data_IF_776285835547
#
_entry.id   IF_776285835547
#
_cell.length_a   1.000
_cell.length_b   1.000
_cell.length_c   1.000
_cell.angle_alpha   90.00
_cell.angle_beta   90.00
_cell.angle_gamma   90.00
#
_symmetry.space_group_name_H-M   'P 1'
#
loop_
_entity.id
_entity.type
_entity.pdbx_description
1 polymer ?
#
# COMPACT_ATOMS: atom_id res chain seq x y z
N UNK A 1 -62.32 -35.10 2.07
CA UNK A 1 -62.22 -33.51 2.34
C UNK A 1 -61.03 -32.95 1.63
N UNK A 2 -61.46 -31.77 0.87
CA UNK A 2 -60.61 -30.86 0.03
C UNK A 2 -60.28 -29.80 0.57
N UNK A 3 -58.88 -29.31 0.34
CA UNK A 3 -58.27 -27.84 0.25
C UNK A 3 -57.09 -28.38 -0.51
N UNK A 4 -56.51 -28.32 -1.41
CA UNK A 4 -56.23 -27.58 -2.48
C UNK A 4 -55.66 -25.76 -2.09
N UNK A 5 -54.63 -25.99 -2.63
CA UNK A 5 -53.46 -25.12 -2.59
C UNK A 5 -53.05 -24.70 -4.08
N UNK A 6 -53.21 -23.23 -4.36
CA UNK A 6 -53.29 -22.97 -5.73
C UNK A 6 -52.28 -23.61 -6.57
N UNK A 7 -51.92 -23.24 -7.67
CA UNK A 7 -50.46 -23.30 -8.82
C UNK A 7 -50.61 -22.70 -9.45
N UNK A 8 -49.94 -21.30 -9.48
CA UNK A 8 -49.09 -20.75 -10.60
C UNK A 8 -47.68 -20.57 -10.45
N UNK A 9 -47.60 -20.27 -11.88
CA UNK A 9 -46.19 -19.51 -12.39
C UNK A 9 -45.31 -21.08 -12.11
N UNK A 10 -45.02 -21.97 -12.71
CA UNK A 10 -43.87 -22.96 -13.36
C UNK A 10 -43.55 -21.43 -14.25
N UNK A 11 -42.27 -21.51 -14.41
CA UNK A 11 -41.21 -20.31 -15.04
C UNK A 11 -40.12 -21.40 -15.92
N UNK A 12 -40.25 -22.39 -16.67
CA UNK A 12 -39.14 -22.89 -17.15
C UNK A 12 -37.87 -22.18 -17.91
N UNK A 13 -36.71 -22.46 -17.44
CA UNK A 13 -35.12 -21.99 -17.32
C UNK A 13 -34.41 -22.83 -18.04
N UNK A 14 -34.85 -23.07 -19.42
CA UNK A 14 -33.68 -23.44 -20.34
C UNK A 14 -32.33 -22.60 -20.73
N UNK A 15 -31.26 -23.07 -21.20
CA UNK A 15 -30.19 -22.52 -21.17
C UNK A 15 -29.70 -21.15 -22.03
N UNK A 16 -28.82 -20.10 -21.59
CA UNK A 16 -28.28 -19.55 -22.69
C UNK A 16 -28.43 -18.15 -23.12
N UNK A 17 -27.24 -16.85 -23.04
CA UNK A 17 -27.10 -16.09 -23.82
C UNK A 17 -27.74 -14.63 -23.13
N UNK A 18 -26.97 -14.34 -22.18
CA UNK A 18 -26.51 -12.68 -21.79
C UNK A 18 -26.38 -11.85 -23.15
N UNK A 19 -27.44 -10.80 -23.60
CA UNK A 19 -28.01 -9.93 -24.27
C UNK A 19 -27.61 -8.38 -22.91
N UNK A 20 -26.81 -8.45 -23.08
CA UNK A 20 -27.01 -6.60 -22.43
C UNK A 20 -26.84 -5.61 -23.62
N UNK A 21 -27.66 -4.87 -24.78
CA UNK A 21 -27.66 -3.51 -25.20
C UNK A 21 -28.42 -2.41 -25.04
N UNK A 22 -28.42 -1.33 -24.23
CA UNK A 22 -29.38 -0.32 -25.23
C UNK A 22 -28.42 0.85 -24.79
N UNK A 23 -28.69 2.29 -25.02
CA UNK A 23 -27.51 2.67 -25.92
C UNK A 23 -27.40 4.29 -26.02
N UNK A 24 -25.81 4.52 -26.46
CA UNK A 24 -26.32 6.07 -26.27
C UNK A 24 -26.76 6.87 -27.61
N UNK A 25 -27.05 7.85 -27.64
CA UNK A 25 -27.59 8.48 -28.12
C UNK A 25 -26.38 9.25 -29.59
N UNK A 26 -26.78 9.64 -30.68
CA UNK A 26 -26.23 9.97 -31.87
C UNK A 26 -25.95 11.23 -32.07
N UNK A 27 -25.26 12.23 -31.93
CA UNK A 27 -24.76 13.30 -32.95
C UNK A 27 -23.56 13.50 -32.86
N UNK A 28 -22.51 13.82 -33.88
CA UNK A 28 -22.26 13.60 -35.40
C UNK A 28 -21.35 15.10 -35.66
N UNK A 29 -20.46 14.29 -36.50
CA UNK A 29 -19.02 15.12 -36.90
C UNK A 29 -18.02 13.65 -37.76
N UNK A 30 -17.54 14.11 -38.96
CA UNK A 30 -16.76 13.31 -39.95
C UNK A 30 -15.04 14.10 -39.77
N UNK A 31 -14.43 13.52 -40.26
CA UNK A 31 -12.83 13.79 -40.79
C UNK A 31 -12.00 13.79 -39.48
N UNK A 32 -10.99 13.15 -40.64
CA UNK A 32 -9.21 13.21 -40.20
C UNK A 32 -8.65 14.05 -40.89
N UNK A 33 -7.33 14.39 -40.61
CA UNK A 33 -6.76 15.72 -40.97
C UNK A 33 -5.47 15.86 -42.23
N UNK A 34 -5.22 16.68 -42.45
CA UNK A 34 -4.41 16.94 -43.45
C UNK A 34 -3.60 18.33 -42.97
N UNK A 35 -2.71 18.13 -43.82
CA UNK A 35 -1.43 18.92 -43.53
C UNK A 35 -1.27 20.25 -43.94
N UNK A 36 -0.52 21.03 -43.83
CA UNK A 36 -0.41 22.68 -43.77
C UNK A 36 0.82 23.29 -43.30
N UNK A 37 1.40 24.31 -42.91
CA UNK A 37 2.55 24.52 -44.13
C UNK A 37 3.90 25.10 -43.81
N UNK A 38 5.16 25.10 -43.50
CA UNK A 38 6.05 26.11 -43.77
C UNK A 38 6.31 27.38 -44.15
N UNK A 39 6.77 28.58 -44.20
CA UNK A 39 8.18 28.45 -44.53
C UNK A 39 9.02 29.51 -44.10
N UNK A 40 10.55 29.36 -44.37
CA UNK A 40 11.31 30.31 -44.33
C UNK A 40 12.68 29.71 -44.16
N UNK A 41 13.82 30.42 -44.71
CA UNK A 41 15.33 30.27 -45.38
C UNK A 41 15.47 31.01 -46.27
N UNK A 42 17.17 31.22 -46.68
CA UNK A 42 18.38 31.22 -46.00
C UNK A 42 19.08 32.11 -46.14
N UNK A 43 20.71 31.83 -45.49
CA UNK A 43 21.92 32.97 -45.77
C UNK A 43 22.81 32.30 -44.92
N UNK A 44 24.32 32.34 -45.31
CA UNK A 44 25.12 32.13 -46.13
C UNK A 44 26.84 32.27 -45.60
N UNK A 45 27.93 31.44 -46.23
CA UNK A 45 29.18 31.19 -46.45
C UNK A 45 30.01 31.93 -45.29
N UNK A 46 31.26 31.49 -45.09
CA UNK A 46 32.16 31.85 -45.04
C UNK A 46 33.44 30.33 -44.82
N UNK A 47 34.41 30.89 -45.21
CA UNK A 47 35.13 29.88 -45.74
C UNK A 47 36.51 29.53 -44.67
N UNK A 48 37.18 28.79 -44.69
CA UNK A 48 38.87 28.89 -44.39
C UNK A 48 39.30 27.73 -44.30
N UNK A 49 40.25 27.77 -45.48
CA UNK A 49 41.65 27.08 -45.95
C UNK A 49 42.79 26.70 -44.68
N UNK A 50 43.47 26.50 -44.40
CA UNK A 50 44.64 25.33 -45.82
C UNK A 50 44.71 24.16 -44.66
N UNK A 51 45.99 23.57 -45.15
CA UNK A 51 46.42 23.19 -46.25
C UNK A 51 47.20 21.53 -46.41
N UNK A 52 48.43 21.44 -47.36
CA UNK A 52 48.47 20.21 -47.74
C UNK A 52 49.06 18.95 -46.56
N UNK A 53 49.28 17.68 -46.86
CA UNK A 53 50.47 17.16 -47.12
C UNK A 53 49.86 15.77 -48.66
N UNK A 54 51.07 15.65 -49.32
CA UNK A 54 50.73 14.56 -50.13
C UNK A 54 51.30 13.41 -49.76
N UNK A 55 50.78 11.96 -49.86
CA UNK A 55 51.53 10.92 -50.02
C UNK A 55 50.70 9.84 -50.95
N UNK A 56 51.36 9.16 -51.70
CA UNK A 56 50.85 8.22 -52.61
C UNK A 56 51.18 6.77 -52.32
N UNK A 57 50.34 6.29 -51.48
CA UNK A 57 50.00 4.41 -51.79
C UNK A 57 49.19 3.65 -51.75
N UNK A 58 49.44 2.75 -52.89
CA UNK A 58 48.35 1.94 -53.18
C UNK A 58 46.86 1.33 -52.77
N UNK A 59 46.09 1.02 -54.24
CA UNK A 59 45.18 0.60 -53.09
C UNK A 59 45.02 -0.69 -52.68
N UNK A 60 44.95 -0.69 -50.99
CA UNK A 60 44.82 -1.88 -50.38
C UNK A 60 43.35 -1.69 -50.17
N UNK A 61 42.50 -2.68 -50.74
CA UNK A 61 41.26 -3.46 -50.29
C UNK A 61 40.77 -3.08 -49.15
N UNK A 62 40.77 -2.65 -47.67
CA UNK A 62 40.47 -2.96 -46.38
C UNK A 62 38.83 -3.01 -46.54
N UNK A 63 38.64 -4.17 -45.40
CA UNK A 63 37.12 -4.99 -45.82
C UNK A 63 36.06 -3.97 -45.06
N UNK A 64 36.47 -3.20 -44.39
CA UNK A 64 36.01 -2.05 -43.23
C UNK A 64 35.65 -1.03 -43.85
N UNK A 65 35.14 -0.49 -44.52
CA UNK A 65 34.99 0.83 -45.00
C UNK A 65 33.52 1.62 -44.35
N UNK A 66 33.76 2.08 -43.06
CA UNK A 66 33.19 2.96 -42.32
C UNK A 66 32.85 4.23 -42.52
N UNK A 67 31.64 4.59 -43.28
CA UNK A 67 31.32 5.82 -43.37
C UNK A 67 30.53 6.05 -42.06
N UNK A 68 30.51 7.18 -41.83
CA UNK A 68 30.05 7.90 -40.43
C UNK A 68 29.07 8.85 -41.32
N UNK A 69 27.72 7.72 -40.53
CA UNK A 69 26.35 8.44 -40.85
C UNK A 69 26.72 9.47 -40.14
N UNK A 70 25.77 10.55 -40.43
CA UNK A 70 25.58 11.87 -39.74
C UNK A 70 23.76 12.09 -39.53
N UNK A 71 23.03 11.86 -38.47
CA UNK A 71 22.06 12.00 -38.31
C UNK A 71 21.04 13.23 -38.36
N UNK A 72 20.23 13.21 -40.14
CA UNK A 72 19.45 14.08 -40.09
C UNK A 72 17.71 13.31 -39.20
N UNK A 73 17.16 14.60 -38.85
CA UNK A 73 15.43 15.21 -38.82
C UNK A 73 14.92 14.58 -40.07
N UNK A 74 13.84 13.49 -39.71
CA UNK A 74 12.79 13.68 -40.47
C UNK A 74 13.20 12.71 -41.97
N UNK A 75 13.68 11.60 -42.12
CA UNK A 75 13.87 10.62 -42.80
C UNK A 75 13.57 9.47 -42.42
N UNK A 76 12.62 8.85 -42.93
CA UNK A 76 12.80 7.38 -42.17
C UNK A 76 13.60 6.34 -42.28
N UNK A 77 14.34 6.18 -41.44
CA UNK A 77 15.88 5.35 -41.76
C UNK A 77 15.37 3.58 -41.81
N UNK A 78 16.03 3.28 -43.19
CA UNK A 78 16.05 2.05 -43.90
C UNK A 78 16.65 1.56 -42.64
N UNK A 79 15.93 0.00 -42.35
CA UNK A 79 16.35 -1.34 -41.76
C UNK A 79 18.37 -0.97 -41.15
N UNK A 80 18.17 -0.71 -40.02
CA UNK A 80 19.30 -0.89 -39.19
C UNK A 80 19.31 -2.74 -39.16
N UNK A 81 20.28 -3.10 -39.19
CA UNK A 81 20.40 -4.89 -38.91
C UNK A 81 20.27 -5.43 -37.49
N UNK A 82 19.50 -6.13 -37.24
CA UNK A 82 19.12 -6.78 -35.88
C UNK A 82 20.17 -7.89 -35.65
N UNK A 83 21.62 -7.19 -36.01
CA UNK A 83 22.64 -8.64 -36.07
C UNK A 83 22.72 -9.33 -34.32
N UNK A 84 22.08 -10.32 -34.19
CA UNK A 84 22.53 -11.56 -32.90
C UNK A 84 21.11 -12.04 -33.07
N UNK A 85 19.51 -11.63 -33.34
CA UNK A 85 18.03 -12.56 -32.59
C UNK A 85 17.97 -12.92 -34.27
N UNK A 86 18.50 -14.27 -33.60
CA UNK A 86 18.07 -15.53 -35.21
C UNK A 86 16.62 -15.17 -35.06
N UNK A 87 15.81 -14.29 -36.04
CA UNK A 87 14.39 -13.99 -36.72
C UNK A 87 14.54 -15.33 -37.53
N UNK A 88 14.09 -15.98 -36.73
CA UNK A 88 13.36 -17.47 -37.90
C UNK A 88 12.79 -17.37 -38.70
N UNK A 89 12.76 -17.20 -39.98
CA UNK A 89 11.59 -17.00 -40.59
C UNK A 89 10.33 -17.42 -40.10
N UNK A 90 9.14 -16.71 -40.15
CA UNK A 90 8.13 -17.10 -40.06
C UNK A 90 7.49 -17.59 -41.45
N UNK A 91 7.94 -18.30 -42.39
CA UNK A 91 7.51 -19.34 -43.39
C UNK A 91 6.03 -20.17 -42.95
N UNK A 92 4.70 -19.37 -42.89
CA UNK A 92 3.84 -19.99 -42.28
C UNK A 92 2.55 -20.18 -43.85
N UNK A 93 3.50 -19.98 -44.76
CA UNK A 93 2.78 -20.03 -45.93
C UNK A 93 3.67 -20.73 -47.23
N UNK A 94 5.01 -21.26 -46.85
CA UNK A 94 5.50 -22.34 -47.84
C UNK A 94 4.63 -23.72 -47.98
N UNK A 95 3.72 -23.47 -49.03
CA UNK A 95 3.10 -24.60 -49.36
C UNK A 95 4.12 -25.74 -49.49
N UNK A 96 4.18 -26.75 -49.29
CA UNK A 96 4.69 -28.61 -49.14
C UNK A 96 6.03 -28.55 -47.98
N UNK A 97 5.77 -28.25 -46.89
CA UNK A 97 6.13 -29.20 -45.83
C UNK A 97 6.45 -29.37 -44.24
N UNK A 98 5.31 -30.30 -43.97
CA UNK A 98 5.49 -30.56 -42.40
C UNK A 98 5.59 -29.63 -41.41
N UNK A 99 4.62 -28.77 -41.44
CA UNK A 99 4.04 -28.50 -39.82
C UNK A 99 4.15 -29.85 -38.67
N UNK A 100 5.42 -30.16 -38.58
CA UNK A 100 5.25 -30.89 -37.37
C UNK A 100 5.14 -30.19 -35.82
N UNK A 101 4.91 -29.27 -35.90
CA UNK A 101 4.68 -28.49 -34.62
C UNK A 101 3.12 -27.46 -34.65
N UNK A 102 2.04 -28.53 -34.52
CA UNK A 102 0.93 -27.50 -34.24
C UNK A 102 1.42 -26.45 -33.15
N UNK A 103 0.79 -25.19 -33.62
CA UNK A 103 0.77 -24.19 -32.59
C UNK A 103 -0.11 -24.38 -31.51
N UNK A 104 0.30 -24.27 -30.29
CA UNK A 104 -0.55 -25.01 -29.15
C UNK A 104 -1.90 -24.09 -29.55
N UNK A 105 -3.28 -24.03 -29.03
CA UNK A 105 -4.39 -23.81 -28.97
C UNK A 105 -4.35 -22.94 -28.36
N UNK A 106 -5.11 -21.40 -29.46
CA UNK A 106 -4.56 -19.70 -28.76
C UNK A 106 -5.58 -19.97 -27.53
N UNK A 107 -4.40 -19.71 -26.48
CA UNK A 107 -5.36 -20.10 -25.14
C UNK A 107 -6.31 -18.91 -25.10
N UNK A 108 -7.86 -19.01 -24.25
CA UNK A 108 -8.69 -17.89 -24.49
C UNK A 108 -7.66 -16.99 -23.41
N UNK A 109 -8.37 -15.45 -24.36
CA UNK A 109 -7.56 -14.06 -23.62
C UNK A 109 -8.00 -14.38 -21.68
N UNK A 110 -6.91 -14.08 -21.14
CA UNK A 110 -6.76 -14.13 -19.86
C UNK A 110 -8.06 -13.49 -19.45
N UNK A 111 -8.71 -13.53 -18.21
CA UNK A 111 -9.92 -12.86 -17.89
C UNK A 111 -9.35 -11.42 -16.93
N UNK A 112 -8.08 -11.33 -16.96
CA UNK A 112 -7.46 -10.25 -16.10
C UNK A 112 -6.23 -9.61 -17.05
N UNK A 113 -6.77 -8.62 -17.18
CA UNK A 113 -5.64 -7.56 -17.83
C UNK A 113 -4.45 -7.97 -17.20
N UNK A 114 -3.31 -7.47 -18.09
CA UNK A 114 -1.60 -8.11 -17.75
C UNK A 114 -1.20 -6.82 -16.93
N UNK A 115 -1.20 -6.05 -17.25
CA UNK A 115 -1.24 -4.82 -16.12
C UNK A 115 -1.98 -3.34 -16.05
N UNK A 116 -2.51 -2.57 -15.35
CA UNK A 116 -3.02 -1.25 -15.52
C UNK A 116 -2.03 -0.27 -15.67
N UNK A 117 -2.90 0.99 -16.17
CA UNK A 117 -1.53 2.01 -15.34
C UNK A 117 -1.26 2.80 -14.94
N UNK A 118 -0.16 2.68 -14.22
CA UNK A 118 0.26 3.19 -12.85
C UNK A 118 0.14 4.95 -13.21
N UNK A 119 -0.79 5.64 -12.23
CA UNK A 119 -0.87 6.88 -12.50
C UNK A 119 0.40 7.60 -11.55
N UNK A 120 0.88 8.93 -12.78
CA UNK A 120 1.91 9.42 -12.76
C UNK A 120 1.09 10.60 -11.28
N UNK A 121 2.66 11.42 -10.75
CA UNK A 121 2.61 12.69 -10.09
C UNK A 121 1.23 13.44 -10.56
N UNK A 122 1.50 13.82 -11.54
CA UNK A 122 0.41 14.95 -12.01
C UNK A 122 -0.63 14.34 -11.86
N UNK A 123 -1.34 13.15 -12.26
CA UNK A 123 -2.48 12.44 -12.39
C UNK A 123 -3.31 12.56 -11.01
N UNK A 124 -1.75 11.92 -10.22
CA UNK A 124 -2.30 11.89 -8.20
C UNK A 124 -2.69 13.66 -8.22
N UNK A 125 -2.01 14.11 -8.66
CA UNK A 125 -2.87 15.69 -7.88
C UNK A 125 -3.91 16.16 -8.48
N UNK A 126 -4.38 16.12 -9.90
CA UNK A 126 -5.50 16.36 -10.68
C UNK A 126 -6.97 15.37 -10.03
N UNK A 127 -6.55 14.31 -9.81
CA UNK A 127 -7.32 13.48 -8.59
C UNK A 127 -7.77 13.92 -8.08
N UNK A 128 -7.49 14.70 -7.10
CA UNK A 128 -7.06 14.67 -5.65
C UNK A 128 -8.69 15.67 -5.80
N UNK A 129 -9.94 15.40 -4.67
CA UNK A 129 -10.77 15.86 -4.59
C UNK A 129 -10.86 17.25 -3.65
N UNK A 130 -11.65 17.61 -3.30
CA UNK A 130 -11.83 19.16 -2.42
C UNK A 130 -11.35 18.89 -1.33
N UNK A 131 -12.06 17.63 -0.72
CA UNK A 131 -12.05 17.25 0.31
C UNK A 131 -10.72 16.77 0.99
N UNK A 132 -10.04 15.60 0.20
CA UNK A 132 -8.71 15.21 0.39
C UNK A 132 -7.60 16.08 -0.15
N UNK A 133 -7.65 17.08 -0.67
CA UNK A 133 -7.09 18.39 -0.63
C UNK A 133 -6.64 19.55 0.35
N UNK A 134 -8.14 19.50 1.26
CA UNK A 134 -8.23 19.90 2.34
C UNK A 134 -7.45 19.07 3.62
N UNK A 135 -7.95 18.15 3.48
CA UNK A 135 -7.28 16.92 4.45
C UNK A 135 -5.42 16.85 4.18
N UNK A 136 -5.18 16.94 3.22
CA UNK A 136 -3.12 17.17 2.53
C UNK A 136 -3.23 18.19 3.23
N UNK A 137 -3.49 19.49 2.91
CA UNK A 137 -3.40 21.04 3.37
C UNK A 137 -3.06 20.69 4.78
N UNK A 138 -4.35 20.26 5.73
CA UNK A 138 -4.40 20.16 7.56
C UNK A 138 -2.99 18.87 7.68
N UNK A 139 -2.45 17.91 7.12
CA UNK A 139 -1.13 17.02 6.95
C UNK A 139 0.36 18.33 7.19
N UNK A 140 -0.41 18.97 6.48
CA UNK A 140 1.35 19.96 6.35
C UNK A 140 0.98 20.86 7.29
N UNK A 141 -0.25 21.16 8.23
CA UNK A 141 -0.58 22.20 9.06
C UNK A 141 -0.01 21.59 10.53
N UNK A 142 -0.54 20.36 10.99
CA UNK A 142 0.21 19.15 11.59
C UNK A 142 1.42 19.25 11.84
N UNK A 143 2.18 18.93 10.32
CA UNK A 143 3.60 18.88 10.42
C UNK A 143 4.28 19.79 11.02
N UNK A 144 3.86 21.31 10.43
CA UNK A 144 4.18 22.80 10.88
C UNK A 144 4.12 22.56 12.42
N UNK A 145 2.81 22.19 13.11
CA UNK A 145 2.87 22.45 14.72
C UNK A 145 3.56 21.31 15.32
N UNK A 146 3.97 20.10 14.87
CA UNK A 146 5.24 19.36 15.56
C UNK A 146 6.46 20.13 15.60
N UNK A 147 6.87 20.59 14.17
CA UNK A 147 8.30 21.22 14.22
C UNK A 147 8.07 22.45 15.29
N UNK A 148 7.25 23.49 15.20
CA UNK A 148 7.17 24.40 16.21
C UNK A 148 7.64 24.01 17.97
N UNK A 149 6.71 22.51 17.80
CA UNK A 149 6.84 21.78 19.56
C UNK A 149 8.20 21.66 19.64
N UNK A 150 8.70 20.70 18.59
CA UNK A 150 9.97 20.60 18.62
C UNK A 150 10.88 21.70 18.75
N UNK A 151 10.74 22.60 18.16
CA UNK A 151 11.78 24.11 18.47
C UNK A 151 11.42 24.45 19.70
N UNK A 152 10.58 24.34 20.28
CA UNK A 152 10.05 24.82 21.65
C UNK A 152 11.05 24.07 22.88
N UNK A 153 11.38 22.66 22.32
CA UNK A 153 11.64 21.75 23.42
C UNK A 153 12.65 21.64 24.08
N UNK A 154 14.12 22.46 23.57
CA UNK A 154 15.32 22.38 24.13
C UNK A 154 15.46 22.24 25.66
N UNK A 155 14.78 22.23 26.75
CA UNK A 155 14.78 22.14 27.61
C UNK A 155 13.99 21.06 28.57
N UNK A 156 13.24 20.30 27.87
CA UNK A 156 12.04 19.27 28.54
C UNK A 156 11.84 18.47 27.48
N UNK A 157 12.72 16.95 28.19
CA UNK A 157 12.25 15.77 27.45
C UNK A 157 10.59 15.17 27.08
N UNK A 158 10.02 15.80 28.19
CA UNK A 158 8.16 15.27 27.49
C UNK A 158 8.14 16.52 26.72
N UNK A 159 8.62 17.43 26.20
CA UNK A 159 7.65 18.43 25.01
C UNK A 159 8.83 17.48 23.86
N UNK A 160 10.22 16.74 24.32
CA UNK A 160 10.97 16.23 22.82
C UNK A 160 10.99 14.76 22.84
N UNK A 161 9.66 14.46 23.53
CA UNK A 161 8.46 13.13 23.36
C UNK A 161 7.12 13.55 22.55
N UNK A 162 7.01 14.70 22.88
CA UNK A 162 5.44 15.21 22.47
C UNK A 162 5.80 15.55 21.04
N UNK A 163 7.04 16.39 20.94
CA UNK A 163 7.08 16.66 19.23
C UNK A 163 7.64 15.52 18.41
N UNK A 164 8.08 14.69 19.14
CA UNK A 164 8.41 13.10 18.12
C UNK A 164 6.70 12.25 17.65
N UNK A 165 5.78 12.46 18.89
CA UNK A 165 4.60 11.90 18.56
C UNK A 165 3.69 12.44 17.91
N UNK A 166 3.73 13.95 17.47
CA UNK A 166 3.21 14.83 17.06
C UNK A 166 3.38 14.66 15.17
N UNK A 167 4.76 14.48 15.32
CA UNK A 167 5.47 14.07 13.90
C UNK A 167 5.18 12.86 13.36
N UNK A 168 4.71 11.68 14.53
CA UNK A 168 4.62 10.29 14.05
C UNK A 168 3.02 10.42 13.78
N UNK A 169 2.26 11.08 14.68
CA UNK A 169 0.52 11.22 13.96
C UNK A 169 0.77 12.13 12.60
N UNK A 170 1.30 13.51 12.39
CA UNK A 170 1.14 14.16 11.04
C UNK A 170 2.11 12.66 10.18
N UNK A 171 2.42 12.17 10.15
CA UNK A 171 3.15 10.68 8.86
C UNK A 171 1.88 10.22 8.67
N UNK A 172 1.45 9.57 9.97
CA UNK A 172 0.33 9.17 9.85
C UNK A 172 -0.68 9.35 8.83
N UNK A 173 -0.59 10.62 9.11
CA UNK A 173 -2.05 11.79 8.44
C UNK A 173 -1.76 11.30 6.81
N UNK A 174 -0.76 11.71 6.57
CA UNK A 174 -0.25 11.69 4.98
C UNK A 174 -0.02 10.30 4.30
N UNK A 175 0.00 9.59 4.88
CA UNK A 175 -0.18 7.94 4.70
C UNK A 175 -1.53 7.78 4.52
N UNK A 176 -2.24 8.02 5.56
CA UNK A 176 -3.91 7.85 5.12
C UNK A 176 -4.49 8.79 4.24
N UNK A 177 -3.84 9.94 3.88
CA UNK A 177 -4.34 10.80 2.58
C UNK A 177 -3.62 10.24 1.27
N UNK A 178 -2.72 10.01 1.52
CA UNK A 178 -1.87 9.24 0.28
C UNK A 178 -2.84 8.38 -0.14
N UNK A 179 -2.86 7.10 0.90
CA UNK A 179 -3.71 6.05 0.21
C UNK A 179 -5.39 5.91 -0.06
N UNK A 180 -5.77 6.99 0.17
CA UNK A 180 -7.43 7.77 -0.26
C UNK A 180 -6.92 8.03 -1.43
N UNK A 181 -6.04 9.31 -1.60
CA UNK A 181 -6.25 9.39 -3.18
C UNK A 181 -5.37 8.59 -4.31
N UNK A 182 -4.86 7.02 -3.74
CA UNK A 182 -4.30 6.07 -4.42
C UNK A 182 -5.75 5.71 -4.30
N UNK A 183 -6.70 5.35 -4.01
CA UNK A 183 -7.91 4.46 -4.12
C UNK A 183 -8.99 5.29 -4.78
N UNK A 184 -8.52 6.13 -5.64
CA UNK A 184 -9.41 7.07 -6.29
C UNK A 184 -9.37 6.20 -7.80
N UNK A 185 -7.98 5.75 -8.51
CA UNK A 185 -7.21 4.81 -9.44
C UNK A 185 -7.91 3.49 -9.43
N UNK A 186 -8.36 2.86 -10.56
CA UNK A 186 -8.67 1.40 -10.09
C UNK A 186 -7.33 0.69 -9.79
N UNK A 187 -6.25 1.02 -10.56
CA UNK A 187 -5.08 0.04 -10.41
C UNK A 187 -4.76 0.06 -8.62
N UNK A 188 -5.55 0.52 -7.66
CA UNK A 188 -5.24 0.28 -6.53
C UNK A 188 -5.68 -0.74 -6.26
N UNK A 189 -7.26 -1.17 -6.39
CA UNK A 189 -8.20 -2.25 -5.87
C UNK A 189 -8.10 -3.46 -6.54
N UNK A 190 -8.15 -3.13 -8.12
CA UNK A 190 -8.16 -4.12 -8.74
C UNK A 190 -6.94 -5.32 -9.67
N UNK A 191 -7.64 -6.53 -9.09
CA UNK A 191 -6.63 -7.25 -9.60
C UNK A 191 -5.79 -7.06 -11.52
N UNK A 192 -4.91 -7.64 -10.91
CA UNK A 192 -3.81 -7.63 -12.53
C UNK A 192 -2.89 -8.84 -12.62
N UNK A 193 -2.29 -8.54 -13.31
CA UNK A 193 -1.13 -10.11 -13.73
C UNK A 193 -0.02 -9.89 -12.98
N UNK A 194 0.40 -8.68 -13.16
CA UNK A 194 1.47 -7.86 -12.51
C UNK A 194 1.16 -7.39 -11.17
N UNK A 195 -0.19 -7.46 -10.60
CA UNK A 195 -0.25 -6.98 -9.07
C UNK A 195 -1.29 -8.04 -8.68
N UNK A 196 -1.64 -9.03 -8.29
CA UNK A 196 -2.69 -9.73 -8.38
C UNK A 196 -3.84 -9.57 -7.44
N UNK A 197 -3.64 -8.64 -6.45
CA UNK A 197 -4.30 -8.01 -5.44
C UNK A 197 -4.33 -6.60 -5.63
N UNK A 198 -3.81 -5.70 -6.50
CA UNK A 198 -4.21 -4.45 -6.71
C UNK A 198 -2.48 -3.40 -5.89
N UNK A 199 -2.72 -2.57 -5.69
CA UNK A 199 -1.57 -1.97 -4.68
C UNK A 199 -2.14 -1.99 -3.32
N UNK A 200 -3.23 -2.32 -2.98
CA UNK A 200 -3.58 -2.30 -1.47
C UNK A 200 -2.69 -3.12 -0.78
N UNK A 201 -2.02 -3.49 -0.90
CA UNK A 201 -0.88 -4.42 0.12
C UNK A 201 0.47 -3.40 0.27
N UNK A 202 0.78 -2.32 -0.79
CA UNK A 202 1.55 -1.13 -0.62
C UNK A 202 1.48 -0.74 0.95
N UNK A 203 0.32 -0.83 1.17
CA UNK A 203 -0.39 0.22 2.51
C UNK A 203 0.14 0.06 3.48
N UNK A 204 0.28 -1.83 3.38
CA UNK A 204 0.82 -2.53 4.74
C UNK A 204 2.73 -2.56 4.59
N UNK A 205 2.70 -2.37 3.72
CA UNK A 205 4.59 -2.07 3.49
C UNK A 205 4.64 -0.74 4.26
N UNK A 206 4.26 0.42 4.01
CA UNK A 206 4.02 1.84 3.93
C UNK A 206 3.84 1.75 5.94
N UNK A 207 3.26 0.68 5.84
CA UNK A 207 2.34 0.54 7.77
C UNK A 207 3.34 0.24 8.55
N UNK A 208 4.39 -1.14 7.74
CA UNK A 208 5.32 -1.63 8.32
C UNK A 208 6.64 -0.50 8.58
N UNK A 209 6.34 0.39 7.29
CA UNK A 209 7.84 1.63 7.55
C UNK A 209 7.39 2.42 8.68
N UNK A 210 6.14 2.59 9.07
CA UNK A 210 5.70 3.42 10.19
C UNK A 210 6.04 2.67 11.19
N UNK A 211 5.45 1.91 11.55
CA UNK A 211 6.16 0.62 12.97
C UNK A 211 7.32 1.18 13.21
N UNK A 212 8.36 1.07 11.90
CA UNK A 212 9.76 0.35 12.33
C UNK A 212 10.20 1.89 12.70
N UNK A 213 9.98 2.95 12.19
CA UNK A 213 10.13 4.72 12.54
C UNK A 213 9.65 4.73 13.97
N UNK A 214 8.53 4.67 14.48
CA UNK A 214 7.77 4.17 16.22
C UNK A 214 9.56 3.68 16.61
N UNK A 215 9.59 2.47 16.61
CA UNK A 215 10.36 1.49 17.23
C UNK A 215 11.70 2.80 17.02
N UNK A 216 12.13 3.22 16.12
CA UNK A 216 13.26 3.94 16.36
C UNK A 216 13.61 5.11 17.02
N UNK A 217 12.40 5.94 16.67
CA UNK A 217 12.04 6.92 17.61
C UNK A 217 11.64 6.83 19.09
N UNK A 218 11.10 5.77 19.14
CA UNK A 218 11.04 5.20 20.89
C UNK A 218 12.38 4.80 21.68
N UNK A 219 13.14 3.94 20.82
CA UNK A 219 14.82 3.78 21.10
C UNK A 219 15.98 4.82 21.22
N UNK A 220 15.83 5.61 20.33
CA UNK A 220 16.32 6.83 20.49
C UNK A 220 15.87 7.65 21.67
N UNK A 221 14.42 7.94 22.05
CA UNK A 221 14.07 8.74 23.38
C UNK A 221 14.49 7.79 24.66
N UNK A 222 15.08 6.69 24.64
CA UNK A 222 15.23 5.88 25.54
C UNK A 222 16.83 5.87 25.52
N UNK A 223 17.66 6.20 24.69
CA UNK A 223 18.82 6.36 24.67
C UNK A 223 19.63 7.48 25.40
N UNK A 224 19.09 8.46 24.59
CA UNK A 224 19.25 9.93 25.18
C UNK A 224 18.52 10.06 26.51
N UNK A 225 17.78 9.82 27.17
CA UNK A 225 16.99 9.89 28.44
C UNK A 225 18.02 9.02 29.52
N UNK A 226 18.67 7.65 28.82
CA UNK A 226 19.68 7.11 29.34
C UNK A 226 20.97 7.98 29.63
N UNK A 227 21.54 8.16 28.53
CA UNK A 227 22.73 9.20 28.64
C UNK A 227 22.74 10.56 29.50
N UNK A 228 21.63 11.11 29.37
CA UNK A 228 21.44 12.34 30.16
C UNK A 228 21.73 11.99 32.13
N UNK A 229 20.86 10.99 32.39
CA UNK A 229 21.15 10.27 33.52
C UNK A 229 22.02 9.48 33.93
N UNK A 230 22.95 9.38 33.14
CA UNK A 230 24.30 8.66 33.61
C UNK A 230 25.10 10.02 33.37
N UNK A 231 25.16 10.77 32.85
CA UNK A 231 26.19 12.35 32.67
C UNK A 231 25.98 12.61 33.85
N UNK A 232 24.98 12.70 34.53
CA UNK A 232 24.57 13.61 35.29
C UNK A 232 24.86 13.02 37.22
N UNK A 233 25.28 11.21 36.84
CA UNK A 233 26.03 10.84 37.99
C UNK A 233 27.55 10.92 38.01
N UNK A 234 28.35 10.74 36.63
CA UNK A 234 30.05 10.66 36.52
C UNK A 234 30.43 12.08 37.21
N UNK A 235 30.04 13.47 37.94
CA UNK A 235 30.86 13.96 38.45
C UNK A 235 31.74 14.69 37.78
N UNK A 236 31.68 15.04 36.15
CA UNK A 236 32.21 15.50 35.38
C UNK A 236 30.67 17.08 35.18
N UNK A 237 31.80 18.02 34.97
CA UNK A 237 31.15 18.98 34.98
C UNK A 237 30.96 19.23 33.32
N UNK A 238 29.81 19.74 32.54
CA UNK A 238 29.48 19.42 31.65
C UNK A 238 30.52 21.21 30.57
N UNK A 239 31.23 20.76 30.01
CA UNK A 239 31.76 21.87 29.70
C UNK A 239 31.05 22.42 28.46
N UNK A 240 29.73 22.63 28.44
CA UNK A 240 28.90 23.51 28.10
C UNK A 240 27.60 23.80 29.17
N UNK A 241 28.11 24.67 29.88
CA UNK A 241 26.48 24.91 30.64
C UNK A 241 25.60 25.71 30.24
N UNK A 242 24.86 23.98 30.33
CA UNK A 242 23.61 25.12 29.64
C UNK A 242 22.68 25.15 30.97
N UNK A 243 22.84 26.39 31.27
CA UNK A 243 22.04 27.43 31.76
C UNK A 243 20.60 27.07 32.18
N UNK A 244 20.05 26.13 32.98
CA UNK A 244 18.59 25.72 33.05
C UNK A 244 17.65 27.20 32.98
N UNK A 245 17.82 27.96 32.12
CA UNK A 245 16.66 29.11 31.97
C UNK A 245 15.58 28.43 31.92
N UNK A 246 14.55 28.12 32.75
CA UNK A 246 12.87 27.19 32.93
C UNK A 246 12.60 27.95 31.14
N UNK A 247 11.90 26.90 30.61
CA UNK A 247 10.93 27.05 29.21
C UNK A 247 9.71 27.72 30.66
N UNK A 248 9.28 29.38 29.91
CA UNK A 248 8.22 29.42 30.48
C UNK A 248 7.12 28.84 30.48
N UNK A 249 6.12 28.36 31.22
CA UNK A 249 5.27 27.35 31.63
C UNK A 249 4.02 27.72 30.03
N UNK A 250 3.64 28.95 30.01
CA UNK A 250 3.14 29.20 28.50
C UNK A 250 3.48 28.63 27.90
N UNK A 251 5.00 28.51 27.03
CA UNK A 251 5.13 27.92 26.38
C UNK A 251 5.39 26.26 26.38
N UNK A 252 5.09 25.59 27.13
CA UNK A 252 4.72 24.11 27.36
C UNK A 252 3.27 24.06 27.47
N UNK A 253 2.30 24.92 28.17
CA UNK A 253 0.87 24.72 27.68
C UNK A 253 0.44 25.20 25.98
N UNK A 254 0.83 26.03 25.81
CA UNK A 254 0.85 26.42 24.09
C UNK A 254 1.33 25.37 23.67
N UNK A 255 2.12 24.26 23.73
CA UNK A 255 2.62 23.32 22.83
C UNK A 255 2.20 21.94 23.39
N UNK A 256 1.80 21.95 24.70
CA UNK A 256 0.22 21.00 24.91
C UNK A 256 -0.91 21.16 24.49
N UNK A 257 -1.57 22.24 24.06
CA UNK A 257 -2.67 22.50 23.80
C UNK A 257 -2.82 22.60 22.25
N UNK A 258 -1.25 23.29 21.75
CA UNK A 258 -1.44 22.78 19.95
C UNK A 258 -1.69 21.55 19.98
N UNK A 259 -0.67 20.73 20.68
CA UNK A 259 -0.51 18.74 20.26
C UNK A 259 -2.10 18.13 20.78
N UNK A 260 -3.12 18.63 21.33
CA UNK A 260 -5.03 18.09 21.89
C UNK A 260 -5.24 18.77 20.48
N UNK A 261 -5.12 19.74 20.48
CA UNK A 261 -5.65 20.33 19.15
C UNK A 261 -5.27 20.17 18.02
N UNK A 262 -4.38 19.70 17.65
CA UNK A 262 -3.83 19.19 16.45
C UNK A 262 -4.46 17.85 16.48
N UNK A 263 -3.78 16.90 17.23
CA UNK A 263 -4.19 15.51 17.25
C UNK A 263 -5.54 15.16 17.15
N UNK A 264 -6.72 15.84 17.98
CA UNK A 264 -7.88 15.91 17.94
C UNK A 264 -8.57 16.16 16.48
N UNK A 265 -8.00 17.67 16.01
CA UNK A 265 -8.84 17.82 14.76
C UNK A 265 -8.48 16.81 13.50
N UNK A 266 -6.74 15.90 13.45
CA UNK A 266 -6.78 15.30 12.70
C UNK A 266 -7.16 14.01 12.61
N UNK A 267 -7.37 13.21 14.38
CA UNK A 267 -8.63 12.31 14.36
C UNK A 267 -9.88 12.52 14.24
N UNK A 268 -10.62 13.91 13.78
CA UNK A 268 -11.67 13.74 13.56
C UNK A 268 -11.56 14.01 12.24
N UNK A 269 -11.02 14.81 11.52
CA UNK A 269 -11.10 15.12 10.00
C UNK A 269 -10.31 14.03 9.01
N UNK A 270 -9.44 13.56 9.70
CA UNK A 270 -8.56 12.58 8.73
C UNK A 270 -9.00 11.12 9.08
N UNK A 271 -9.92 10.72 10.04
CA UNK A 271 -9.67 9.58 10.46
C UNK A 271 -8.16 8.54 10.49
N UNK A 272 -6.95 9.76 11.40
CA UNK A 272 -5.94 9.67 10.76
C UNK A 272 -5.18 8.31 11.20
N UNK A 273 -6.17 7.34 12.27
CA UNK A 273 -5.58 6.43 11.87
C UNK A 273 -6.24 5.07 12.40
N UNK A 274 -8.04 5.36 11.75
CA UNK A 274 -8.62 4.20 11.41
C UNK A 274 -8.29 3.04 10.68
N UNK A 275 -6.77 3.14 10.15
CA UNK A 275 -6.38 1.89 9.43
C UNK A 275 -5.67 0.88 10.77
N UNK A 276 -4.75 1.78 11.00
CA UNK A 276 -3.90 1.12 12.35
C UNK A 276 -4.92 0.66 13.43
N UNK A 277 -5.71 1.51 13.75
CA UNK A 277 -6.96 0.29 14.72
C UNK A 277 -7.96 -0.57 14.13
N UNK A 278 -7.87 -0.81 13.05
CA UNK A 278 -8.00 -2.10 12.22
C UNK A 278 -7.17 -3.63 12.68
N UNK A 279 -5.95 -2.71 12.77
CA UNK A 279 -4.55 -4.15 12.91
C UNK A 279 -4.59 -4.06 14.60
N UNK A 280 -4.77 -2.85 15.46
CA UNK A 280 -4.17 -3.03 16.65
C UNK A 280 -5.43 -2.50 17.52
N UNK A 281 -6.55 -3.56 17.84
CA UNK A 281 -7.71 -4.36 18.84
C UNK A 281 -7.00 -4.58 19.93
N UNK A 282 -6.10 -3.58 20.54
CA UNK A 282 -6.10 -3.79 22.05
C UNK A 282 -7.31 -3.83 23.13
N UNK A 283 -7.67 -4.68 23.42
CA UNK A 283 -9.17 -5.22 24.03
C UNK A 283 -8.93 -4.61 25.17
N UNK A 284 -8.08 -3.85 25.89
CA UNK A 284 -8.29 -2.90 27.03
C UNK A 284 -8.72 -1.86 26.53
N UNK A 285 -8.37 -0.61 25.18
CA UNK A 285 -8.61 0.00 24.77
C UNK A 285 -10.00 0.22 24.00
N UNK A 286 -10.39 -1.21 23.91
CA UNK A 286 -11.71 -1.25 22.56
C UNK A 286 -13.06 -0.57 23.25
N UNK A 287 -13.05 -0.27 24.66
CA UNK A 287 -14.07 0.13 25.01
C UNK A 287 -14.33 1.76 25.35
N UNK A 288 -13.15 2.45 24.98
CA UNK A 288 -12.72 3.78 24.87
C UNK A 288 -13.75 4.34 23.41
N UNK A 289 -14.12 5.79 23.54
CA UNK A 289 -14.92 6.29 22.82
C UNK A 289 -13.97 6.36 21.46
N UNK A 290 -13.99 6.30 20.36
CA UNK A 290 -13.47 6.08 18.88
C UNK A 290 -12.51 6.27 18.76
N UNK A 291 -12.01 7.99 18.83
CA UNK A 291 -10.96 8.70 19.08
C UNK A 291 -10.02 7.61 19.84
N UNK A 292 -9.82 7.55 21.35
CA UNK A 292 -9.49 6.74 21.95
C UNK A 292 -9.11 5.40 22.09
N UNK A 293 -9.76 4.99 21.39
CA UNK A 293 -10.08 3.18 20.68
C UNK A 293 -8.58 2.97 19.71
N UNK A 294 -8.24 3.99 19.26
CA UNK A 294 -6.51 3.87 18.64
C UNK A 294 -5.55 4.01 19.71
N UNK A 295 -4.58 3.24 19.90
CA UNK A 295 -3.43 3.53 20.56
C UNK A 295 -1.94 4.86 20.18
N UNK A 296 -2.27 5.22 19.25
CA UNK A 296 -1.17 6.24 18.93
C UNK A 296 -1.93 7.80 19.40
N UNK A 297 -3.00 7.75 19.09
CA UNK A 297 -4.09 8.89 19.35
C UNK A 297 -4.25 9.41 21.04
N UNK A 298 -4.27 7.61 21.35
CA UNK A 298 -4.13 7.90 23.15
C UNK A 298 -3.27 8.19 23.59
N UNK A 299 -1.77 8.24 23.50
CA UNK A 299 -0.60 8.04 23.72
C UNK A 299 -0.22 9.48 23.16
N UNK A 300 -0.79 10.48 22.53
CA UNK A 300 -0.24 12.25 22.20
C UNK A 300 -1.19 13.00 23.39
N UNK A 301 -2.48 12.18 23.26
CA UNK A 301 -3.56 13.38 23.70
C UNK A 301 -3.15 12.55 25.56
N UNK A 302 -2.59 12.13 26.28
CA UNK A 302 -2.12 11.28 27.11
C UNK A 302 -1.29 12.12 27.67
N UNK A 303 -0.25 11.73 27.13
CA UNK A 303 0.60 12.95 26.75
C UNK A 303 0.76 14.51 27.07
N UNK A 304 0.28 14.21 26.41
CA UNK A 304 0.06 16.22 26.04
C UNK A 304 -0.99 16.57 27.31
N UNK A 305 -2.07 16.19 27.74
CA UNK A 305 -2.98 16.28 28.71
C UNK A 305 -2.05 16.21 30.39
N UNK A 306 -0.91 15.23 30.23
CA UNK A 306 -0.32 15.11 31.37
C UNK A 306 0.45 16.25 31.29
N UNK A 307 1.39 16.58 29.94
CA UNK A 307 2.16 17.89 30.50
C UNK A 307 1.17 19.41 30.41
N UNK A 308 0.12 19.53 30.66
CA UNK A 308 -0.50 20.42 31.08
C UNK A 308 -1.07 20.29 32.53
N UNK A 309 -0.83 19.72 33.08
CA UNK A 309 -0.40 19.21 34.31
C UNK A 309 0.62 19.50 35.21
N UNK A 310 1.65 19.40 34.67
CA UNK A 310 3.18 19.30 35.48
C UNK A 310 3.22 21.03 35.94
N UNK A 311 2.95 21.97 35.04
CA UNK A 311 2.50 23.25 35.93
C UNK A 311 2.01 23.45 36.85
N UNK A 312 0.89 22.90 37.30
CA UNK A 312 0.45 22.74 38.64
C UNK A 312 1.28 22.04 40.01
N UNK A 313 1.83 21.30 39.37
CA UNK A 313 2.65 20.70 40.67
C UNK A 313 4.09 21.40 40.85
N UNK A 314 4.88 20.58 42.04
CA UNK A 314 6.20 21.55 42.45
C UNK A 314 8.03 21.53 42.38
N UNK A 315 8.04 21.94 41.86
CA UNK A 315 9.32 22.01 41.33
C UNK A 315 9.93 20.71 41.23
N UNK A 316 10.37 20.35 42.53
CA UNK A 316 10.98 18.72 42.57
C UNK A 316 10.45 17.63 42.02
N UNK A 317 9.23 17.77 41.51
CA UNK A 317 8.26 16.67 41.34
C UNK A 317 8.04 17.12 39.97
N UNK A 318 8.53 18.30 39.12
CA UNK A 318 8.49 18.50 37.53
C UNK A 318 9.65 17.61 37.41
N UNK A 319 11.02 17.81 37.83
CA UNK A 319 11.79 17.48 37.14
C UNK A 319 11.84 15.74 37.01
N UNK A 320 11.20 15.01 38.24
CA UNK A 320 11.20 13.73 38.06
C UNK A 320 9.91 13.23 37.19
N UNK A 321 9.03 14.13 37.17
CA UNK A 321 8.08 13.77 36.30
C UNK A 321 7.59 13.82 35.14
N UNK A 322 8.70 14.83 34.50
CA UNK A 322 9.08 15.12 33.28
C UNK A 322 10.08 13.63 32.72
N UNK A 323 10.63 13.26 33.36
CA UNK A 323 11.90 11.96 32.86
C UNK A 323 10.83 10.92 33.00
N UNK A 324 10.29 10.49 34.11
CA UNK A 324 8.99 9.83 34.10
C UNK A 324 8.28 9.22 33.26
N UNK A 325 7.34 10.28 32.82
CA UNK A 325 6.57 10.96 31.27
C UNK A 325 7.22 10.57 30.07
N UNK A 326 8.38 11.05 30.05
CA UNK A 326 9.12 10.83 28.91
C UNK A 326 9.82 9.36 28.72
N UNK A 327 9.98 8.36 29.74
CA UNK A 327 10.11 6.95 29.83
C UNK A 327 9.49 6.11 29.36
N UNK A 328 8.02 6.36 30.34
CA UNK A 328 6.61 5.57 30.24
C UNK A 328 6.27 5.29 28.42
N UNK A 329 6.35 7.20 28.74
CA UNK A 329 5.44 7.19 26.81
C UNK A 329 6.92 6.47 25.59
N UNK A 330 8.68 6.43 25.81
CA UNK A 330 9.09 6.61 24.45
C UNK A 330 8.63 4.40 24.82
N UNK A 331 9.10 3.71 26.13
CA UNK A 331 8.46 2.75 26.22
C UNK A 331 7.08 1.99 25.36
N UNK A 332 6.19 3.01 25.54
CA UNK A 332 4.66 3.16 24.57
C UNK A 332 5.09 3.24 23.40
N UNK A 333 5.98 4.01 22.66
CA UNK A 333 6.54 4.10 21.48
C UNK A 333 6.83 2.85 21.24
N UNK A 334 7.81 2.22 21.58
CA UNK A 334 8.90 0.91 21.51
C UNK A 334 7.83 -0.19 21.34
N UNK A 335 7.09 -0.24 22.51
CA UNK A 335 5.82 -1.23 22.35
C UNK A 335 4.93 -1.43 21.29
N UNK A 336 4.40 -0.32 21.29
CA UNK A 336 3.59 0.16 20.33
C UNK A 336 3.58 -0.32 18.43
N UNK A 337 4.87 -0.03 18.46
CA UNK A 337 5.78 -0.02 16.99
C UNK A 337 6.12 -1.54 17.14
N UNK A 338 6.94 -2.43 18.17
CA UNK A 338 6.75 -3.90 17.98
C UNK A 338 5.43 -4.80 17.33
N UNK A 339 4.57 -3.93 18.39
CA UNK A 339 3.27 -5.12 18.12
C UNK A 339 2.65 -4.67 16.85
N UNK A 340 2.40 -3.30 15.91
CA UNK A 340 2.18 -3.04 15.05
C UNK A 340 3.11 -3.54 14.22
N UNK A 341 4.38 -3.68 14.30
CA UNK A 341 5.56 -4.39 12.94
C UNK A 341 5.37 -5.70 12.82
N UNK A 342 5.20 -6.89 14.39
CA UNK A 342 4.67 -7.83 14.48
C UNK A 342 3.36 -8.18 13.33
N UNK A 343 2.39 -7.62 13.78
CA UNK A 343 0.98 -7.78 12.99
C UNK A 343 1.11 -7.50 11.72
N UNK A 344 1.55 -6.24 11.26
CA UNK A 344 1.93 -5.98 9.49
C UNK A 344 2.74 -6.98 9.00
N UNK A 345 4.31 -7.42 9.49
CA UNK A 345 4.71 -8.59 9.14
C UNK A 345 4.33 -10.07 8.95
N UNK A 346 3.80 -10.18 9.72
CA UNK A 346 2.99 -11.65 9.89
C UNK A 346 2.01 -11.44 8.48
N UNK A 347 1.40 -9.96 8.14
CA UNK A 347 0.54 -10.32 7.12
C UNK A 347 1.12 -10.08 5.72
N UNK A 348 2.35 -9.56 5.39
CA UNK A 348 3.36 -9.16 4.60
C UNK A 348 3.77 -10.44 4.26
N UNK A 349 4.42 -11.30 5.16
CA UNK A 349 4.57 -12.86 5.36
C UNK A 349 3.62 -13.79 4.95
N UNK A 350 2.45 -13.17 4.59
CA UNK A 350 1.11 -14.27 3.76
C UNK A 350 0.62 -15.31 5.38
N UNK A 351 1.07 -14.44 6.27
CA UNK A 351 0.09 -15.30 8.13
C UNK A 351 -1.45 -14.80 7.71
N UNK A 352 -2.08 -15.69 8.67
CA UNK A 352 -3.17 -15.49 9.12
C UNK A 352 -2.99 -15.37 10.87
N UNK A 353 -4.18 -14.74 11.64
CA UNK A 353 -3.45 -14.43 12.97
C UNK A 353 -4.81 -14.29 13.56
N UNK A 354 -6.29 -14.72 13.16
CA UNK A 354 -7.33 -14.82 13.78
C UNK A 354 -7.52 -15.97 14.00
N UNK A 355 -8.23 -16.19 14.86
CA UNK A 355 -9.27 -17.74 15.66
C UNK A 355 -10.31 -18.11 14.43
N UNK A 356 -10.51 -19.65 14.56
CA UNK A 356 -11.27 -19.90 14.13
C UNK A 356 -10.56 -20.88 12.73
N UNK A 357 -9.62 -20.87 12.20
CA UNK A 357 -9.18 -21.83 11.21
C UNK A 357 -9.09 -23.20 11.74
N UNK A 358 -8.68 -23.61 12.72
CA UNK A 358 -8.80 -24.99 13.72
C UNK A 358 -10.32 -25.76 13.04
N UNK A 359 -11.10 -25.26 13.59
CA UNK A 359 -12.42 -25.32 13.70
C UNK A 359 -13.32 -25.23 11.97
N UNK A 360 -12.26 -24.74 11.50
CA UNK A 360 -12.52 -24.75 9.81
C UNK A 360 -12.20 -25.54 9.06
N UNK A 361 -11.34 -26.14 9.57
CA UNK A 361 -10.32 -27.41 9.33
C UNK A 361 -10.86 -28.54 10.05
N UNK A 362 -11.35 -29.02 10.98
CA UNK A 362 -12.14 -29.69 11.93
C UNK A 362 -13.63 -30.11 10.72
N UNK A 363 -14.46 -28.73 10.67
CA UNK A 363 -15.61 -29.42 9.76
C UNK A 363 -14.91 -29.65 8.19
N UNK A 364 -13.94 -29.24 7.43
CA UNK A 364 -13.88 -30.04 6.44
C UNK A 364 -13.20 -31.45 6.54
N UNK A 365 -11.98 -32.16 7.70
CA UNK A 365 -11.67 -33.19 7.92
C UNK A 365 -12.61 -33.84 8.12
N UNK A 366 -13.98 -33.64 8.74
CA UNK A 366 -15.21 -34.48 9.19
C UNK A 366 -16.42 -34.73 8.13
N UNK A 367 -16.25 -33.46 7.04
CA UNK A 367 -16.97 -33.83 5.86
C UNK A 367 -17.10 -35.08 4.91
N UNK A 368 -18.33 -35.66 4.58
CA UNK A 368 -18.41 -37.40 3.93
C UNK A 368 -17.71 -37.20 2.89
N UNK A 369 -17.61 -36.35 1.87
CA UNK A 369 -17.41 -36.19 0.35
C UNK A 369 -15.87 -36.27 0.49
N UNK A 370 -14.87 -35.59 1.79
CA UNK A 370 -13.32 -35.68 2.02
C UNK A 370 -12.93 -37.11 2.79
N UNK A 371 -11.97 -37.60 1.91
CA UNK A 371 -11.23 -38.42 2.23
C UNK A 371 -9.79 -37.99 2.99
N UNK A 372 -8.76 -36.98 2.96
CA UNK A 372 -7.88 -36.43 3.15
C UNK A 372 -7.97 -34.55 2.82
N UNK A 373 -7.15 -33.69 4.28
CA UNK A 373 -6.86 -32.35 3.73
C UNK A 373 -5.58 -32.59 3.32
N UNK A 374 -4.89 -32.77 1.81
CA UNK A 374 -3.70 -32.83 1.51
C UNK A 374 -2.93 -31.13 1.59
N UNK A 375 -3.44 -29.78 1.99
CA UNK A 375 -2.77 -28.73 1.57
C UNK A 375 -4.03 -27.68 2.15
N UNK A 376 -4.04 -27.30 3.15
CA UNK A 376 -4.89 -26.28 3.58
C UNK A 376 -3.79 -24.74 4.26
N UNK A 377 -3.79 -23.65 2.97
CA UNK A 377 -3.39 -22.59 3.54
C UNK A 377 -4.51 -21.32 3.77
N UNK A 378 -4.18 -20.16 5.30
CA UNK A 378 -4.78 -19.37 4.95
C UNK A 378 -4.06 -18.08 5.39
N UNK A 379 -4.33 -17.38 4.79
CA UNK A 379 -3.69 -16.09 4.68
C UNK A 379 -4.32 -14.44 5.16
N UNK A 380 -3.67 -13.13 5.51
CA UNK A 380 -4.21 -12.07 5.21
C UNK A 380 -3.51 -11.44 3.99
N UNK A 381 -4.63 -10.94 2.92
CA UNK A 381 -3.89 -10.27 2.02
C UNK A 381 -3.10 -8.76 2.10
N UNK A 382 -4.27 -7.88 2.68
CA UNK A 382 -4.20 -6.86 2.92
C UNK A 382 -5.58 -6.91 4.09
N UNK A 383 -5.73 -5.73 4.93
CA UNK A 383 -6.32 -5.09 5.64
C UNK A 383 -8.06 -5.58 5.17
N UNK A 384 -8.08 -5.18 3.78
CA UNK A 384 -9.30 -5.88 3.63
C UNK A 384 -9.75 -7.40 3.18
N UNK A 385 -9.12 -7.52 2.88
CA UNK A 385 -9.23 -9.50 2.19
C UNK A 385 -7.86 -10.86 2.96
N UNK A 386 -8.18 -11.38 3.14
CA UNK A 386 -7.95 -12.34 3.55
C UNK A 386 -8.21 -13.72 2.26
N UNK A 387 -7.38 -15.02 2.25
CA UNK A 387 -7.71 -16.06 1.52
C UNK A 387 -7.39 -17.59 1.44
N UNK A 388 -8.04 -17.90 1.35
CA UNK A 388 -8.24 -19.38 1.74
C UNK A 388 -7.69 -20.42 0.86
N UNK A 389 -7.05 -21.50 1.21
CA UNK A 389 -6.26 -22.05 -0.74
C UNK A 389 -6.59 -23.81 0.07
N UNK A 390 -7.40 -24.47 -0.45
CA UNK A 390 -7.46 -26.01 0.04
C UNK A 390 -7.03 -26.88 -1.24
N UNK A 391 -6.27 -27.59 -0.64
CA UNK A 391 -5.60 -28.91 -1.86
C UNK A 391 -6.39 -30.31 -1.11
N UNK A 392 -7.78 -30.83 -1.97
CA UNK A 392 -8.79 -31.83 -0.99
C UNK A 392 -8.48 -32.99 -1.79
N UNK A 393 -8.30 -34.29 -1.13
CA UNK A 393 -8.66 -35.88 -1.81
C UNK A 393 -10.46 -35.79 -1.59
N UNK A 394 -11.04 -36.24 -2.38
CA UNK A 394 -12.57 -36.45 -2.46
C UNK A 394 -12.71 -38.46 -2.75
N UNK A 395 -13.83 -38.74 -1.89
CA UNK A 395 -14.28 -40.13 -2.34
C UNK A 395 -14.72 -39.92 -3.61
N UNK A 396 -15.65 -38.79 -3.94
CA UNK A 396 -16.62 -39.01 -5.02
C UNK A 396 -16.40 -37.82 -5.88
N UNK A 397 -16.64 -38.37 -7.16
CA UNK A 397 -16.44 -37.21 -8.31
C UNK A 397 -17.81 -36.35 -8.28
N UNK A 398 -18.97 -37.03 -8.08
CA UNK A 398 -20.15 -36.14 -8.39
C UNK A 398 -20.53 -34.88 -7.20
N UNK A 399 -19.98 -34.77 -5.82
CA UNK A 399 -19.92 -33.87 -5.25
C UNK A 399 -19.08 -33.07 -5.22
N UNK A 400 -18.47 -32.59 -5.82
CA UNK A 400 -16.79 -31.76 -6.49
C UNK A 400 -17.55 -30.62 -6.38
N UNK A 401 -17.97 -29.77 -7.11
CA UNK A 401 -18.85 -28.84 -7.17
C UNK A 401 -19.56 -28.32 -5.89
N UNK A 402 -20.30 -28.98 -5.47
CA UNK A 402 -21.31 -28.97 -3.75
C UNK A 402 -20.26 -28.71 -2.85
N UNK A 403 -19.69 -30.00 -3.05
CA UNK A 403 -18.52 -28.87 -1.73
C UNK A 403 -17.22 -27.91 -2.22
N UNK A 404 -16.83 -27.60 -2.98
CA UNK A 404 -16.34 -26.32 -3.38
C UNK A 404 -17.33 -25.21 -2.69
N UNK A 405 -18.61 -25.16 -3.13
CA UNK A 405 -19.37 -24.34 -2.74
C UNK A 405 -19.81 -24.44 -0.93
N UNK A 406 -19.74 -24.94 -0.90
CA UNK A 406 -20.46 -25.73 1.04
C UNK A 406 -18.85 -25.02 1.29
N UNK A 407 -17.15 -25.29 1.18
CA UNK A 407 -16.41 -25.18 2.00
C UNK A 407 -16.39 -23.72 1.45
N UNK A 408 -16.39 -23.00 0.34
CA UNK A 408 -16.63 -21.17 -0.05
C UNK A 408 -17.05 -21.15 1.02
N UNK A 409 -18.56 -21.76 1.11
CA UNK A 409 -19.60 -20.92 2.05
C UNK A 409 -19.19 -20.93 3.68
N UNK A 410 -18.79 -22.39 4.15
CA UNK A 410 -18.29 -22.12 5.49
C UNK A 410 -17.21 -21.17 5.68
N UNK A 411 -15.80 -21.14 4.68
CA UNK A 411 -14.82 -20.16 5.35
C UNK A 411 -15.77 -18.67 5.73
N UNK A 412 -16.23 -18.08 4.75
CA UNK A 412 -16.69 -17.03 4.59
C UNK A 412 -18.05 -16.62 5.91
N UNK A 413 -18.67 -17.75 6.03
CA UNK A 413 -19.57 -17.47 7.35
C UNK A 413 -18.90 -17.72 8.50
N UNK A 414 -17.46 -18.48 8.91
CA UNK A 414 -17.09 -18.92 9.95
C UNK A 414 -15.89 -17.84 10.20
N UNK A 415 -15.39 -17.58 9.26
CA UNK A 415 -14.20 -16.46 9.36
C UNK A 415 -14.02 -15.06 8.69
N UNK A 416 -15.36 -14.74 8.02
CA UNK A 416 -15.87 -13.94 7.68
C UNK A 416 -16.75 -13.23 8.20
N UNK A 417 -17.09 -13.20 8.93
CA UNK A 417 -18.39 -12.72 10.48
C UNK A 417 -19.80 -13.12 10.24
N UNK A 418 -20.31 -13.84 9.12
CA UNK A 418 -21.80 -14.05 8.93
C UNK A 418 -21.92 -13.26 7.65
N UNK A 419 -23.27 -13.61 7.22
CA UNK A 419 -24.27 -12.66 6.52
C UNK A 419 -24.30 -10.98 7.28
N UNK A 420 -24.18 -10.30 6.31
CA UNK A 420 -24.43 -8.72 6.67
C UNK A 420 -23.32 -8.04 8.11
N UNK A 421 -22.64 -9.03 9.04
CA UNK A 421 -21.63 -8.04 9.37
C UNK A 421 -20.55 -7.05 9.25
N UNK A 422 -20.54 -6.98 8.23
CA UNK A 422 -19.59 -6.24 7.36
C UNK A 422 -17.82 -6.71 7.87
N UNK A 423 -17.87 -8.25 8.48
CA UNK A 423 -16.74 -8.35 8.40
C UNK A 423 -15.49 -8.83 7.58
N UNK A 424 -14.08 -9.37 7.76
CA UNK A 424 -13.19 -10.24 6.41
C UNK A 424 -14.14 -10.31 5.45
N UNK A 425 -13.61 -9.63 4.03
CA UNK A 425 -13.99 -10.84 3.16
C UNK A 425 -12.40 -11.75 3.21
N UNK A 426 -13.65 -12.79 2.27
CA UNK A 426 -12.48 -13.70 1.75
C UNK A 426 -12.81 -14.56 0.80
N UNK A 427 -11.45 -14.87 -0.45
CA UNK A 427 -11.51 -15.16 -1.11
C UNK A 427 -10.94 -16.83 -0.92
N UNK A 428 -11.72 -17.70 -1.48
CA UNK A 428 -11.76 -19.65 -1.35
C UNK A 428 -11.52 -19.87 -2.41
N UNK A 429 -10.27 -20.67 -2.66
CA UNK A 429 -9.63 -21.45 -3.98
C UNK A 429 -9.84 -23.22 -3.63
N UNK A 430 -10.47 -23.61 -4.01
CA UNK A 430 -9.82 -25.47 -3.74
C UNK A 430 -10.03 -26.06 -4.74
N UNK A 431 -8.42 -26.27 -5.42
CA UNK A 431 -7.87 -27.81 -5.81
C UNK A 431 -8.75 -29.25 -5.28
N UNK A 432 -8.95 -30.00 -5.94
CA UNK A 432 -9.71 -31.18 -5.61
C UNK A 432 -8.96 -32.17 -6.84
N UNK A 433 -8.58 -33.58 -5.90
CA UNK A 433 -8.11 -35.01 -6.05
C UNK A 433 -8.85 -36.20 -6.06
N UNK A 434 -9.49 -36.68 -6.97
CA UNK A 434 -9.47 -37.82 -6.68
C UNK A 434 -9.25 -39.28 -5.51
N UNK A 435 -9.50 -39.48 -4.89
CA UNK A 435 -8.71 -40.79 -4.40
C UNK A 435 -8.80 -42.00 -5.70
N UNK A 436 -7.69 -42.01 -5.93
CA UNK A 436 -7.36 -43.33 -6.68
C UNK A 436 -7.04 -44.37 -5.56
N UNK A 437 -7.44 -45.61 -5.74
CA UNK A 437 -7.01 -46.90 -4.96
C UNK A 437 -5.88 -47.14 -5.35
#
# INVERSE_FOLDING_TARGET
>A
MSATFPSERYGTLGPSDSVSQRPTPSTGGVFSPAESAFPYSPASAVSATSENEVDRSENVASPFNFQPVQYMPGRPAANKSDVGRRRGHKYKHSSVSHQIFLEPPPRAPLQLPASLPIPTFKEYRSSMSREQTMRGAWCFCHLFVAGLVQWSAHESLALTVLSRLLFYDALGAFLCVAVDVGSNFEVWKRSTIRHPFGFERSEVVAGLGMSVGLLFMGLDLISHGLTHALEGKGGHTAHHAHAHERVSPGNIDLAALSGILSTLVSAFLLKNHSRIGKVMRLGAIANLPSVLSNPSHFLTLSCSALLLLLPLLSIQMYVWLDRTLSFTVAIGMVALGWIQGWALGKMLLMSYTGPGVSDVLYDIETDPAVSAVEEAKFWQVHYGLCQANFKLRVRNLDEMTRLRDRIGSMVRNRLGGGYGSGGQKWEVSTQITLETD
#
